data_IF_552683297021
#
_entry.id   IF_552683297021
#
_cell.length_a   1.000
_cell.length_b   1.000
_cell.length_c   1.000
_cell.angle_alpha   90.00
_cell.angle_beta   90.00
_cell.angle_gamma   90.00
#
_symmetry.space_group_name_H-M   'P 1'
#
loop_
_entity.id
_entity.type
_entity.pdbx_description
1 polymer ?
#
# COMPACT_ATOMS: atom_id res chain seq x y z
N UNK A 1 5.56 -27.52 3.22
CA UNK A 1 5.07 -25.97 4.47
C UNK A 1 5.94 -26.18 5.36
N UNK A 2 6.23 -25.13 5.72
CA UNK A 2 6.97 -24.76 7.01
C UNK A 2 8.25 -24.35 6.61
N UNK A 3 8.56 -23.08 6.20
CA UNK A 3 9.47 -22.80 6.75
C UNK A 3 9.95 -21.39 8.05
N UNK A 4 10.61 -21.94 8.77
CA UNK A 4 10.86 -20.97 9.52
C UNK A 4 12.53 -19.88 9.71
N UNK A 5 12.07 -18.94 9.65
CA UNK A 5 13.02 -17.68 9.51
C UNK A 5 13.67 -17.35 10.56
N UNK A 6 14.56 -16.88 11.24
CA UNK A 6 15.03 -16.30 12.80
C UNK A 6 15.41 -14.61 11.66
N UNK A 7 15.24 -13.85 12.20
CA UNK A 7 15.99 -12.25 12.03
C UNK A 7 16.15 -11.52 13.48
N UNK A 8 17.79 -11.18 13.00
CA UNK A 8 18.38 -10.32 14.00
C UNK A 8 18.45 -8.94 13.28
N UNK A 9 18.51 -8.13 13.80
CA UNK A 9 18.79 -6.69 13.98
C UNK A 9 19.16 -5.98 14.52
N UNK A 10 20.46 -4.96 14.44
CA UNK A 10 20.44 -3.66 15.05
C UNK A 10 19.65 -2.30 15.71
N UNK A 11 18.59 -2.25 16.14
CA UNK A 11 17.87 -1.15 16.17
C UNK A 11 18.52 0.24 16.64
N UNK A 12 19.66 0.71 15.42
CA UNK A 12 20.53 1.17 15.62
C UNK A 12 19.73 2.94 15.32
N UNK A 13 18.91 3.29 14.31
CA UNK A 13 18.61 4.18 13.56
C UNK A 13 17.06 4.38 14.12
N UNK A 14 16.94 5.13 14.72
CA UNK A 14 15.62 6.00 15.37
C UNK A 14 15.10 6.26 14.34
N UNK A 15 13.64 5.76 14.26
CA UNK A 15 12.30 5.78 13.41
C UNK A 15 11.09 4.81 13.31
N UNK A 16 10.38 4.99 12.41
CA UNK A 16 9.20 3.94 12.37
C UNK A 16 9.32 3.23 10.92
N UNK A 17 9.82 1.92 11.22
CA UNK A 17 10.44 1.08 10.03
C UNK A 17 9.08 0.17 9.88
N UNK A 18 8.64 0.25 8.54
CA UNK A 18 7.82 -0.57 7.93
C UNK A 18 8.44 -2.10 7.75
N UNK A 19 7.61 -2.67 8.00
CA UNK A 19 7.60 -4.19 8.17
C UNK A 19 6.61 -4.81 7.59
N UNK A 20 6.49 -5.57 5.63
CA UNK A 20 5.68 -5.95 5.22
C UNK A 20 6.12 -7.35 3.96
N UNK A 21 4.93 -7.87 3.82
CA UNK A 21 5.08 -9.00 2.60
C UNK A 21 5.84 -8.00 1.23
N UNK A 22 7.17 -8.43 0.88
CA UNK A 22 7.20 -7.55 -0.33
C UNK A 22 6.44 -7.69 -1.68
N UNK A 23 5.94 -9.19 -1.55
CA UNK A 23 5.71 -9.35 -2.62
C UNK A 23 3.99 -8.45 -2.86
N UNK A 24 3.67 -7.41 -4.03
CA UNK A 24 2.60 -6.71 -4.21
C UNK A 24 1.59 -7.35 -4.27
N UNK A 25 1.04 -8.58 -4.20
CA UNK A 25 -0.41 -9.14 -4.06
C UNK A 25 -0.55 -9.67 -2.77
N UNK A 26 0.13 -9.63 -1.99
CA UNK A 26 0.65 -10.32 -0.29
C UNK A 26 -0.15 -8.95 0.27
N UNK A 27 0.40 -7.85 0.26
CA UNK A 27 -0.12 -6.36 0.93
C UNK A 27 -1.83 -6.15 0.30
N UNK A 28 -2.42 -6.79 -0.61
CA UNK A 28 -3.61 -6.43 -0.89
C UNK A 28 -4.91 -7.75 -0.93
N UNK A 29 -5.14 -7.17 0.56
CA UNK A 29 -6.18 -7.89 1.59
C UNK A 29 -7.39 -8.15 -0.01
N UNK A 30 -8.73 -9.37 0.66
CA UNK A 30 -9.46 -9.28 -0.34
C UNK A 30 -9.79 -8.59 -1.84
N UNK A 31 -9.00 -8.64 -2.50
CA UNK A 31 -9.33 -8.34 -4.18
C UNK A 31 -9.58 -9.75 -4.74
N UNK A 32 -10.87 -9.48 -5.44
CA UNK A 32 -10.92 -10.58 -6.69
C UNK A 32 -9.55 -10.78 -7.62
N UNK A 33 -9.40 -12.35 -7.82
CA UNK A 33 -8.28 -12.36 -8.76
C UNK A 33 -9.19 -12.72 -10.31
N UNK A 34 -10.04 -13.08 -10.96
CA UNK A 34 -10.89 -13.31 -11.95
C UNK A 34 -11.49 -11.91 -12.59
N UNK A 35 -11.52 -10.85 -11.75
CA UNK A 35 -11.88 -9.57 -12.28
C UNK A 35 -10.92 -8.55 -13.60
N UNK A 36 -11.23 -8.63 -14.66
CA UNK A 36 -10.00 -7.25 -15.46
C UNK A 36 -10.03 -5.98 -14.28
N UNK A 37 -8.71 -5.58 -14.15
CA UNK A 37 -8.94 -4.49 -14.19
C UNK A 37 -9.13 -3.32 -14.64
N UNK A 38 -9.95 -2.67 -13.67
CA UNK A 38 -10.46 -1.31 -14.42
C UNK A 38 -9.56 -0.01 -14.32
N UNK A 39 -8.43 0.12 -13.79
CA UNK A 39 -7.44 1.30 -13.40
C UNK A 39 -7.80 2.15 -15.35
N UNK A 40 -8.37 3.18 -14.93
CA UNK A 40 -8.10 4.25 -16.18
C UNK A 40 -9.41 4.07 -16.81
N UNK A 41 -10.29 3.35 -16.35
CA UNK A 41 -11.34 2.80 -17.28
C UNK A 41 -12.66 3.85 -16.66
N UNK A 42 -13.40 4.74 -17.70
CA UNK A 42 -14.75 5.77 -17.33
C UNK A 42 -15.74 4.21 -16.80
N UNK A 43 -16.49 4.36 -15.66
CA UNK A 43 -17.09 3.72 -15.12
C UNK A 43 -18.62 4.57 -14.86
N UNK A 44 -18.53 5.75 -15.48
CA UNK A 44 -19.76 7.64 -14.90
C UNK A 44 -20.82 6.96 -15.49
N UNK A 45 -20.88 6.53 -16.57
CA UNK A 45 -22.83 6.17 -17.09
C UNK A 45 -22.76 4.87 -16.91
N UNK A 46 -22.10 3.58 -16.51
CA UNK A 46 -22.24 2.66 -15.89
C UNK A 46 -22.63 2.70 -14.61
N UNK A 47 -21.99 3.55 -13.75
CA UNK A 47 -22.90 3.18 -12.32
C UNK A 47 -23.99 4.22 -12.19
N UNK A 48 -24.10 5.51 -12.75
CA UNK A 48 -25.59 5.97 -12.47
C UNK A 48 -26.75 4.96 -13.45
N UNK A 49 -26.74 3.99 -14.26
CA UNK A 49 -27.32 2.70 -14.02
C UNK A 49 -27.92 1.93 -13.55
N UNK A 50 -26.20 1.58 -13.26
CA UNK A 50 -26.34 0.63 -11.93
C UNK A 50 -27.20 0.79 -10.69
N UNK A 51 -26.84 2.34 -10.31
CA UNK A 51 -27.62 2.82 -8.95
C UNK A 51 -29.38 3.13 -9.46
N UNK A 52 -29.81 2.98 -10.54
CA UNK A 52 -31.73 2.69 -10.52
C UNK A 52 -31.67 1.50 -10.07
N UNK A 53 -30.89 0.56 -9.92
CA UNK A 53 -31.20 -1.07 -9.63
C UNK A 53 -30.98 -0.85 -8.12
N UNK A 54 -29.46 -0.71 -7.73
CA UNK A 54 -28.88 -0.79 -6.50
C UNK A 54 -27.98 0.63 -6.28
N UNK A 55 -29.06 1.42 -5.25
CA UNK A 55 -29.00 2.78 -4.80
C UNK A 55 -27.42 2.89 -4.25
N UNK A 56 -27.14 1.99 -3.26
CA UNK A 56 -25.80 2.03 -2.36
C UNK A 56 -24.83 1.81 -3.29
N UNK A 57 -24.51 1.48 -4.77
CA UNK A 57 -23.99 0.83 -5.40
C UNK A 57 -22.56 1.68 -5.33
N UNK A 58 -21.41 1.29 -5.12
CA UNK A 58 -19.96 2.16 -5.12
C UNK A 58 -19.07 1.85 -6.44
N UNK A 59 -18.67 2.84 -7.10
CA UNK A 59 -17.60 1.67 -8.45
C UNK A 59 -16.43 1.77 -7.83
N UNK A 60 -15.81 0.21 -7.80
CA UNK A 60 -14.78 0.37 -6.95
C UNK A 60 -13.55 0.09 -7.97
N UNK A 61 -12.40 0.87 -7.63
CA UNK A 61 -11.11 0.41 -8.33
C UNK A 61 -10.79 1.47 -9.68
N UNK A 62 -11.14 2.49 -9.70
CA UNK A 62 -10.65 3.08 -11.13
C UNK A 62 -9.23 3.99 -10.93
N UNK A 63 -9.22 4.12 -10.06
CA UNK A 63 -8.02 5.01 -9.45
C UNK A 63 -6.72 4.22 -8.24
N UNK A 64 -7.48 2.64 -8.63
CA UNK A 64 -5.81 1.71 -7.56
C UNK A 64 -6.78 1.56 -6.02
N UNK A 65 -5.63 0.90 -5.60
CA UNK A 65 -6.45 0.49 -4.03
C UNK A 65 -7.03 1.62 -3.38
N UNK A 66 -6.31 2.44 -3.31
CA UNK A 66 -5.90 3.81 -2.56
C UNK A 66 -7.25 4.39 -2.82
N UNK A 67 -8.09 4.71 -3.75
CA UNK A 67 -9.36 4.68 -3.74
C UNK A 67 -10.41 4.41 -3.17
N UNK A 68 -10.37 2.84 -2.72
CA UNK A 68 -10.89 1.84 -1.99
C UNK A 68 -10.76 2.38 0.00
N UNK A 69 -9.58 3.19 0.37
CA UNK A 69 -9.36 3.41 1.51
C UNK A 69 -10.15 4.39 1.99
N UNK A 70 -10.91 5.69 1.09
CA UNK A 70 -11.69 6.29 1.52
C UNK A 70 -13.24 6.22 1.69
N UNK A 71 -13.43 4.88 1.05
CA UNK A 71 -15.07 4.12 0.88
C UNK A 71 -15.00 3.70 1.69
N UNK A 72 -15.29 3.91 2.86
CA UNK A 72 -15.64 3.28 4.43
C UNK A 72 -16.88 2.29 4.02
N UNK A 73 -17.05 0.75 3.73
CA UNK A 73 -18.11 0.41 3.50
C UNK A 73 -18.35 -0.80 4.46
N UNK A 74 -19.87 -0.62 5.36
CA UNK A 74 -20.04 -2.00 5.98
C UNK A 74 -19.51 -3.07 5.72
N UNK A 75 -18.48 -3.84 6.42
CA UNK A 75 -18.36 -5.25 6.22
C UNK A 75 -18.47 -5.80 7.21
N UNK A 76 -18.51 -7.98 7.30
CA UNK A 76 -19.30 -8.08 8.13
C UNK A 76 -18.41 -8.26 9.40
N UNK A 77 -18.43 -8.76 10.50
CA UNK A 77 -17.39 -8.62 11.97
C UNK A 77 -16.23 -9.82 11.30
N UNK A 78 -16.71 -10.74 10.93
CA UNK A 78 -15.65 -12.03 10.35
C UNK A 78 -14.54 -11.28 9.16
N UNK A 79 -14.64 -10.06 9.05
CA UNK A 79 -13.71 -9.66 7.59
C UNK A 79 -12.57 -8.78 7.57
N UNK A 80 -11.31 -9.42 7.90
CA UNK A 80 -10.11 -8.83 8.21
C UNK A 80 -10.16 -7.14 7.20
N UNK A 81 -9.96 -6.23 7.73
CA UNK A 81 -10.22 -4.90 6.89
C UNK A 81 -9.31 -4.49 5.99
N UNK A 82 -10.16 -4.31 4.82
CA UNK A 82 -9.89 -4.15 3.59
C UNK A 82 -8.25 -2.67 3.50
N UNK A 83 -8.66 -1.97 4.36
CA UNK A 83 -7.46 -0.94 5.15
C UNK A 83 -7.41 -1.21 6.47
N UNK A 84 -6.60 -0.65 7.21
CA UNK A 84 -6.36 -0.58 8.32
C UNK A 84 -4.64 0.27 8.89
N UNK A 85 -5.28 1.00 9.87
CA UNK A 85 -3.95 1.40 10.39
C UNK A 85 -4.18 3.30 10.10
N UNK A 86 -3.13 3.67 10.95
CA UNK A 86 -3.20 5.37 10.73
C UNK A 86 -1.79 5.92 10.71
N UNK A 87 -1.42 6.19 10.22
CA UNK A 87 -0.41 6.59 9.85
C UNK A 87 0.04 8.52 10.16
N UNK A 88 1.09 8.98 10.22
CA UNK A 88 1.25 10.37 10.78
C UNK A 88 0.80 11.28 8.95
N UNK A 89 0.63 10.58 7.71
CA UNK A 89 0.41 11.12 7.08
C UNK A 89 -0.81 10.32 6.14
N UNK A 90 -2.07 9.85 6.50
CA UNK A 90 -2.84 9.61 6.52
C UNK A 90 -2.62 8.08 6.29
N UNK A 91 -3.97 7.34 5.93
CA UNK A 91 -4.39 5.78 6.05
C UNK A 91 -2.96 4.56 5.13
N UNK A 92 -2.89 3.86 6.29
CA UNK A 92 -2.27 2.62 6.06
C UNK A 92 -2.80 1.23 4.88
N UNK A 93 -2.47 1.72 3.85
CA UNK A 93 -3.16 1.00 2.63
C UNK A 93 -3.07 -1.05 2.49
N UNK A 94 -2.77 -0.97 3.97
CA UNK A 94 -2.31 -2.92 4.11
C UNK A 94 -2.62 -3.47 4.38
N UNK A 95 -4.27 -3.23 5.03
CA UNK A 95 -5.23 -4.74 5.54
C UNK A 95 -4.92 -5.23 6.31
N UNK A 96 -4.22 -4.99 7.57
CA UNK A 96 -2.92 -5.42 8.66
C UNK A 96 -2.31 -6.42 8.01
N UNK A 97 -1.51 -6.78 7.24
CA UNK A 97 -0.20 -7.44 6.71
C UNK A 97 0.74 -6.30 6.43
N UNK A 98 0.87 -5.65 7.45
CA UNK A 98 1.77 -4.34 7.59
C UNK A 98 2.21 -4.11 9.15
N UNK A 99 3.44 -4.18 9.82
CA UNK A 99 3.77 -3.89 10.93
C UNK A 99 4.73 -2.51 10.69
N UNK A 100 4.38 -1.38 11.86
CA UNK A 100 5.66 -0.62 11.84
C UNK A 100 6.43 -1.31 13.13
N UNK A 101 7.78 -0.99 12.81
CA UNK A 101 8.90 -1.16 14.15
C UNK A 101 8.93 0.13 14.85
N UNK A 102 8.76 0.15 15.42
CA UNK A 102 9.00 1.64 16.86
C UNK A 102 10.37 1.66 16.98
N UNK A 103 11.64 2.79 16.86
CA UNK A 103 12.87 2.71 17.14
C UNK A 103 12.47 3.59 17.98
N UNK A 104 13.27 3.76 19.29
CA UNK A 104 13.09 4.82 20.14
C UNK A 104 14.43 4.69 20.80
N UNK A 105 14.76 6.08 21.68
CA UNK A 105 15.51 6.04 22.88
C UNK A 105 14.45 5.75 24.41
N UNK A 106 14.95 5.15 25.06
CA UNK A 106 14.14 5.43 26.41
C UNK A 106 13.09 4.24 26.65
N UNK A 107 12.90 3.76 25.65
CA UNK A 107 12.06 2.34 25.95
C UNK A 107 12.67 1.24 26.54
N UNK A 108 12.05 0.83 27.84
CA UNK A 108 12.69 0.29 28.82
C UNK A 108 12.16 -1.53 28.18
N UNK A 109 12.95 -2.74 28.54
CA UNK A 109 12.49 -3.96 27.96
C UNK A 109 10.91 -4.22 28.31
N UNK A 110 10.48 -3.79 29.44
CA UNK A 110 8.93 -4.42 29.45
C UNK A 110 8.33 -3.40 29.54
N UNK A 111 8.23 -2.14 28.92
CA UNK A 111 7.45 -0.90 28.32
C UNK A 111 6.98 -1.09 26.76
N UNK A 112 5.46 -1.61 26.72
CA UNK A 112 4.48 -1.93 25.83
C UNK A 112 3.37 -1.01 25.01
N UNK A 113 3.91 0.22 25.80
CA UNK A 113 3.49 1.68 25.62
C UNK A 113 3.33 2.04 24.22
N UNK A 114 2.68 2.17 22.95
CA UNK A 114 3.00 3.20 22.04
C UNK A 114 4.25 4.50 22.01
N UNK A 115 5.39 4.47 21.59
CA UNK A 115 5.46 5.62 21.94
C UNK A 115 5.34 7.01 20.93
N UNK A 116 4.37 6.38 19.76
CA UNK A 116 3.95 7.89 19.15
C UNK A 116 4.67 7.41 17.45
N UNK A 117 4.35 8.65 16.54
CA UNK A 117 4.84 8.43 15.41
C UNK A 117 6.35 9.31 15.78
N UNK A 118 7.12 9.17 15.07
CA UNK A 118 8.77 9.29 14.59
C UNK A 118 8.66 10.87 14.65
N UNK A 119 9.29 11.83 14.72
CA UNK A 119 9.51 13.31 14.42
C UNK A 119 10.94 13.41 13.65
N UNK A 120 10.46 13.17 12.25
CA UNK A 120 11.15 13.38 11.11
C UNK A 120 12.26 14.44 11.59
N UNK A 121 13.60 14.55 11.04
CA UNK A 121 14.48 15.75 10.97
C UNK A 121 14.21 16.25 10.37
N UNK A 122 14.21 18.05 10.50
CA UNK A 122 13.96 19.01 9.21
C UNK A 122 15.09 18.66 7.91
N UNK A 123 14.11 18.36 6.83
CA UNK A 123 14.41 18.13 5.62
C UNK A 123 14.66 17.02 5.29
N UNK A 124 14.29 16.46 6.02
CA UNK A 124 14.40 14.49 5.86
C UNK A 124 13.51 13.60 5.23
N UNK A 125 12.05 14.59 5.42
CA UNK A 125 10.81 13.95 4.47
C UNK A 125 11.00 14.56 3.65
N UNK A 126 9.72 13.39 3.02
CA UNK A 126 9.79 13.79 1.22
C UNK A 126 8.54 14.91 1.00
N UNK A 127 8.79 15.50 0.23
CA UNK A 127 7.93 16.31 -0.03
C UNK A 127 7.38 16.59 -1.74
N UNK A 128 6.13 17.08 -1.91
CA UNK A 128 5.46 17.22 -3.45
C UNK A 128 6.84 17.67 -4.31
N UNK A 129 7.24 17.16 -5.41
CA UNK A 129 7.68 17.39 -6.24
C UNK A 129 7.17 18.40 -7.63
N UNK A 130 7.29 19.66 -7.52
CA UNK A 130 6.67 21.19 -8.37
C UNK A 130 7.27 21.29 -9.84
N UNK A 131 8.40 20.78 -9.61
CA UNK A 131 9.26 20.52 -10.76
C UNK A 131 8.82 19.95 -12.35
N UNK A 132 9.46 20.20 -13.41
CA UNK A 132 9.71 18.93 -14.78
C UNK A 132 9.68 17.46 -14.55
N UNK A 133 8.99 16.84 -14.61
CA UNK A 133 9.15 15.53 -14.82
C UNK A 133 9.72 15.10 -16.09
N UNK A 134 11.10 14.51 -16.22
CA UNK A 134 11.21 13.69 -17.17
C UNK A 134 10.56 12.93 -18.38
N UNK A 135 10.62 12.96 -19.35
CA UNK A 135 9.51 12.26 -20.22
C UNK A 135 9.68 10.75 -20.11
N UNK A 136 8.37 10.28 -19.32
CA UNK A 136 8.17 8.69 -19.52
C UNK A 136 8.97 7.92 -20.20
N UNK A 137 9.83 7.14 -19.75
CA UNK A 137 9.96 6.31 -20.62
C UNK A 137 8.80 5.20 -21.45
N UNK A 138 8.36 5.54 -22.65
CA UNK A 138 7.38 4.47 -23.16
C UNK A 138 8.00 3.52 -23.99
N UNK A 139 7.35 2.75 -24.38
CA UNK A 139 7.69 1.42 -25.59
C UNK A 139 7.21 1.97 -26.80
N UNK A 140 8.34 2.02 -27.61
CA UNK A 140 7.64 2.41 -28.52
C UNK A 140 7.03 1.54 -29.33
N UNK A 141 6.56 0.28 -29.80
CA UNK A 141 6.15 -0.44 -30.19
C UNK A 141 5.02 -1.53 -28.80
N UNK A 142 4.19 -2.63 -29.41
CA UNK A 142 3.97 -3.79 -28.50
C UNK A 142 4.71 -4.60 -28.43
N UNK A 143 6.18 -5.11 -28.99
CA UNK A 143 6.89 -5.65 -29.00
C UNK A 143 7.42 -5.91 -27.69
N UNK A 144 7.54 -7.51 -27.63
CA UNK A 144 8.03 -7.80 -26.05
C UNK A 144 9.83 -7.45 -26.57
N UNK A 145 10.07 -6.34 -25.44
CA UNK A 145 11.72 -6.42 -25.38
C UNK A 145 12.57 -7.61 -24.63
N UNK A 146 13.31 -8.02 -24.73
CA UNK A 146 13.69 -9.23 -24.35
C UNK A 146 14.96 -8.70 -23.22
N UNK A 147 15.13 -8.40 -22.21
CA UNK A 147 16.91 -8.03 -21.62
C UNK A 147 17.64 -8.69 -21.95
N UNK A 148 18.93 -8.39 -22.62
CA UNK A 148 19.70 -9.74 -22.83
C UNK A 148 20.24 -10.34 -21.58
N UNK A 149 20.63 -11.47 -21.19
CA UNK A 149 21.15 -12.18 -20.30
C UNK A 149 22.57 -11.20 -20.41
N UNK A 150 22.85 -11.13 -18.87
CA UNK A 150 24.13 -10.22 -18.25
C UNK A 150 25.41 -11.09 -18.39
N UNK A 151 26.00 -10.68 -19.59
CA UNK A 151 27.75 -10.98 -19.49
C UNK A 151 28.48 -10.64 -18.44
N UNK A 152 28.44 -12.13 -17.66
CA UNK A 152 29.48 -11.99 -16.48
C UNK A 152 30.76 -11.07 -16.73
N UNK A 153 31.45 -10.24 -16.70
CA UNK A 153 32.22 -9.64 -16.47
C UNK A 153 33.70 -10.17 -15.49
#
# INVERSE_FOLDING_TARGET
>A
VGAMRAYEFDARYLGDWAIHCHKSHHTMNAMGHDIPTFIGADKSKVAEKIRKLQPEYMPMGTKGMADMGEMEMPIPENTVPMMTGWGPHGPIEMGGMFSVVKVREGISADDYADPGWYENPPGTQAWEWTGELPAATKAKDAKTQITPKPTNG
#
